data_IF_639418994291
#
_entry.id   IF_639418994291
#
_cell.length_a   1.000
_cell.length_b   1.000
_cell.length_c   1.000
_cell.angle_alpha   90.00
_cell.angle_beta   90.00
_cell.angle_gamma   90.00
#
_symmetry.space_group_name_H-M   'P 1'
#
loop_
_entity.id
_entity.type
_entity.pdbx_description
1 polymer ?
#
# COMPACT_ATOMS: atom_id res chain seq x y z
N UNK A 1 8.68 -1.10 -16.67
CA UNK A 1 8.06 -2.29 -15.33
C UNK A 1 8.66 -1.23 -14.74
N UNK A 2 7.80 -1.34 -13.40
CA UNK A 2 7.40 -0.75 -12.20
C UNK A 2 7.71 -1.40 -11.48
N UNK A 3 8.56 -1.01 -9.85
CA UNK A 3 8.39 -1.67 -8.68
C UNK A 3 7.13 -1.03 -7.69
N UNK A 4 6.48 -1.78 -7.13
CA UNK A 4 5.30 -1.57 -6.31
C UNK A 4 4.95 -1.84 -5.39
N UNK A 5 4.84 -1.93 -4.32
CA UNK A 5 4.63 -1.63 -2.70
C UNK A 5 3.17 -1.50 -2.78
N UNK A 6 2.58 -2.46 -1.96
CA UNK A 6 0.95 -2.64 -1.98
C UNK A 6 0.73 -3.12 -0.72
N UNK A 7 0.24 -2.09 0.13
CA UNK A 7 0.03 -2.27 1.92
C UNK A 7 -1.55 -2.12 2.02
N UNK A 8 -1.78 -3.48 2.57
CA UNK A 8 -3.38 -3.67 2.89
C UNK A 8 -3.74 -4.75 1.05
N UNK A 9 -3.75 -6.18 1.82
CA UNK A 9 -4.11 -7.29 0.44
C UNK A 9 -5.62 -7.61 0.81
N UNK A 10 -6.42 -6.96 1.15
CA UNK A 10 -7.99 -7.13 0.94
C UNK A 10 -8.67 -7.04 -0.76
N UNK A 11 -10.05 -7.12 -0.63
CA UNK A 11 -10.47 -7.50 -1.46
C UNK A 11 -10.01 -5.90 -2.93
N UNK A 12 -9.86 -5.00 -2.54
CA UNK A 12 -9.36 -3.93 -2.97
C UNK A 12 -7.74 -3.65 -3.82
N UNK A 13 -6.97 -3.92 -2.67
CA UNK A 13 -5.11 -4.22 -3.39
C UNK A 13 -5.24 -5.22 -3.68
N UNK A 14 -5.78 -6.91 -3.30
CA UNK A 14 -6.11 -7.58 -4.79
C UNK A 14 -6.17 -7.42 -6.15
N UNK A 15 -7.15 -6.46 -6.22
CA UNK A 15 -7.43 -6.37 -7.37
C UNK A 15 -6.74 -5.39 -8.17
N UNK A 16 -6.10 -4.26 -7.42
CA UNK A 16 -4.66 -3.57 -8.14
C UNK A 16 -3.80 -4.30 -8.30
N UNK A 17 -3.49 -5.55 -7.80
CA UNK A 17 -2.45 -6.27 -7.79
C UNK A 17 -2.57 -7.60 -9.21
N UNK A 18 -4.16 -7.80 -9.49
CA UNK A 18 -4.83 -8.43 -10.48
C UNK A 18 -4.62 -7.48 -11.66
N UNK A 19 -4.47 -6.21 -11.50
CA UNK A 19 -4.74 -5.52 -12.65
C UNK A 19 -2.86 -4.77 -13.13
N UNK A 20 -2.13 -5.18 -12.31
CA UNK A 20 -0.77 -4.57 -12.40
C UNK A 20 -0.06 -5.94 -13.23
N UNK A 21 -0.49 -7.00 -12.27
CA UNK A 21 0.97 -8.09 -12.78
C UNK A 21 0.73 -8.50 -14.47
N UNK A 22 -0.42 -8.54 -15.02
CA UNK A 22 -0.45 -8.48 -16.48
C UNK A 22 0.49 -7.82 -17.18
N UNK A 23 0.54 -6.92 -16.52
CA UNK A 23 1.78 -5.54 -17.22
C UNK A 23 3.20 -5.58 -17.28
N UNK A 24 3.11 -6.57 -16.42
CA UNK A 24 4.71 -7.07 -15.93
C UNK A 24 5.51 -6.03 -15.09
N UNK A 25 4.62 -5.64 -13.74
CA UNK A 25 5.06 -5.11 -13.02
C UNK A 25 5.67 -5.79 -11.65
N UNK A 26 6.60 -4.82 -10.59
CA UNK A 26 6.73 -6.13 -9.72
C UNK A 26 5.91 -5.86 -8.48
N UNK A 27 5.42 -6.43 -7.95
CA UNK A 27 4.09 -6.27 -6.94
C UNK A 27 4.84 -6.72 -5.71
N UNK A 28 5.18 -6.10 -4.55
CA UNK A 28 5.58 -6.89 -3.46
C UNK A 28 3.91 -6.22 -2.19
N UNK A 29 3.31 -7.06 -1.70
CA UNK A 29 2.46 -6.84 -0.91
C UNK A 29 2.51 -7.24 0.53
N UNK A 30 2.35 -6.57 1.34
CA UNK A 30 1.84 -6.47 2.95
C UNK A 30 0.68 -6.23 3.41
N UNK A 31 0.41 -7.19 4.51
CA UNK A 31 -0.80 -7.15 5.32
C UNK A 31 -0.02 -7.97 6.41
N UNK A 32 -1.51 -7.40 7.37
CA UNK A 32 -0.97 -8.14 8.85
C UNK A 32 -1.99 -9.66 9.00
N UNK A 33 -2.66 -9.55 7.95
CA UNK A 33 -3.63 -10.71 7.58
C UNK A 33 -3.13 -12.01 6.81
N UNK A 34 -2.73 -13.21 7.60
CA UNK A 34 -1.78 -14.13 6.45
C UNK A 34 -2.96 -15.13 5.51
N UNK A 35 -3.93 -14.96 5.98
CA UNK A 35 -5.48 -15.62 4.91
C UNK A 35 -4.91 -14.67 3.85
N UNK A 36 -5.48 -13.29 3.74
CA UNK A 36 -5.17 -12.29 2.77
C UNK A 36 -3.82 -12.23 2.07
N UNK A 37 -2.85 -12.73 2.58
CA UNK A 37 -1.57 -12.71 2.08
C UNK A 37 -1.67 -13.82 1.15
N UNK A 38 -1.80 -14.93 1.57
CA UNK A 38 -2.16 -16.13 1.07
C UNK A 38 -3.32 -15.98 -0.34
N UNK A 39 -4.13 -14.95 -0.59
CA UNK A 39 -5.02 -15.07 -1.63
C UNK A 39 -4.57 -13.79 -2.27
N UNK A 40 -3.33 -12.68 -2.08
CA UNK A 40 -2.90 -12.43 -3.46
C UNK A 40 -1.42 -13.06 -3.59
N UNK A 41 -0.89 -14.02 -3.16
CA UNK A 41 0.29 -14.25 -3.76
C UNK A 41 -0.03 -14.56 -5.50
N UNK A 42 -0.91 -15.40 -5.79
CA UNK A 42 -0.93 -15.58 -7.30
C UNK A 42 -1.11 -14.53 -8.41
N UNK A 43 -0.97 -13.28 -7.50
CA UNK A 43 -1.02 -12.11 -8.46
C UNK A 43 0.26 -11.19 -8.25
N UNK A 44 1.20 -11.21 -7.18
CA UNK A 44 2.43 -10.94 -6.97
C UNK A 44 3.63 -11.60 -6.84
N UNK A 45 4.57 -10.24 -7.09
CA UNK A 45 6.10 -11.37 -7.22
C UNK A 45 6.69 -11.52 -5.78
N UNK A 46 6.20 -10.92 -5.01
CA UNK A 46 6.44 -11.10 -3.30
C UNK A 46 5.74 -10.52 -2.81
N UNK A 47 5.53 -11.35 -1.65
CA UNK A 47 4.50 -11.20 -0.11
C UNK A 47 5.25 -11.41 1.16
N UNK A 48 5.00 -10.27 1.95
CA UNK A 48 5.34 -10.10 3.87
C UNK A 48 3.76 -9.83 4.05
N UNK A 49 4.13 -10.86 5.40
CA UNK A 49 3.43 -10.73 6.87
C UNK A 49 3.72 -9.50 7.72
N UNK A 50 2.97 -8.26 7.70
CA UNK A 50 4.16 -7.69 8.61
C UNK A 50 2.83 -6.17 9.28
N UNK A 51 3.06 -5.37 9.94
CA UNK A 51 2.47 -4.32 10.10
C UNK A 51 2.56 -2.73 9.78
N UNK A 52 2.52 -2.32 8.96
CA UNK A 52 2.54 -1.36 8.03
C UNK A 52 3.19 0.28 9.14
N UNK A 53 2.14 0.27 9.74
CA UNK A 53 2.41 1.14 11.56
C UNK A 53 3.72 1.11 11.83
N UNK A 54 4.51 0.19 11.92
CA UNK A 54 5.75 0.00 12.55
C UNK A 54 7.36 0.12 11.72
N UNK A 55 7.77 1.38 12.28
CA UNK A 55 8.65 2.09 11.23
C UNK A 55 9.54 1.44 10.61
N UNK A 56 10.00 0.34 11.92
CA UNK A 56 11.34 -0.38 11.28
C UNK A 56 10.97 -1.76 10.34
N UNK A 57 9.79 -2.01 10.46
CA UNK A 57 9.25 -3.28 9.58
C UNK A 57 9.39 -2.67 8.01
N UNK A 58 9.10 -1.18 7.47
CA UNK A 58 8.70 -0.58 6.46
C UNK A 58 10.20 0.01 6.14
N UNK A 59 11.06 0.40 6.97
CA UNK A 59 12.48 0.35 6.81
C UNK A 59 13.12 -0.60 6.37
N UNK A 60 12.90 -1.72 6.80
CA UNK A 60 13.51 -3.33 6.18
C UNK A 60 12.96 -3.38 4.87
N UNK A 61 12.01 -2.74 4.29
CA UNK A 61 11.89 -3.06 2.91
C UNK A 61 11.93 -2.37 1.88
N UNK A 62 12.97 -1.36 2.04
CA UNK A 62 13.29 -0.19 1.21
C UNK A 62 12.61 0.29 0.54
N UNK A 63 11.86 1.22 1.31
CA UNK A 63 10.63 1.94 0.77
C UNK A 63 11.67 3.34 -0.92
N UNK A 64 12.48 3.45 -0.72
CA UNK A 64 12.99 4.66 -1.33
C UNK A 64 12.95 3.66 -2.73
N UNK A 65 13.24 2.64 -2.91
CA UNK A 65 13.24 1.73 -4.36
C UNK A 65 12.31 1.13 -4.81
N UNK A 66 10.90 1.52 -4.06
CA UNK A 66 9.65 1.56 -5.15
C UNK A 66 9.08 2.91 -5.89
N UNK A 67 8.62 2.56 -6.81
CA UNK A 67 8.44 3.42 -7.78
C UNK A 67 7.06 4.13 -7.30
N UNK A 68 6.64 3.53 -6.70
CA UNK A 68 5.06 3.50 -6.17
C UNK A 68 4.58 2.60 -5.05
N UNK A 69 3.86 3.71 -4.14
CA UNK A 69 3.38 2.88 -3.08
C UNK A 69 1.71 3.15 -2.98
N UNK A 70 1.00 1.50 -2.57
CA UNK A 70 -0.20 1.95 -2.63
C UNK A 70 -0.54 1.76 -1.71
N UNK A 71 -1.54 2.77 -0.82
CA UNK A 71 -2.30 2.48 0.61
C UNK A 71 -3.30 2.06 0.55
N UNK A 72 -3.66 0.55 0.81
CA UNK A 72 -5.05 0.43 0.64
C UNK A 72 -6.02 -0.59 1.30
N UNK A 73 -5.84 -0.04 3.14
CA UNK A 73 -5.77 -1.06 3.93
C UNK A 73 -7.73 -0.28 4.33
N UNK A 74 -8.30 -1.11 4.46
CA UNK A 74 -10.14 -1.05 4.55
C UNK A 74 -10.12 -1.38 6.02
N UNK A 75 -10.73 -0.29 6.43
CA UNK A 75 -11.47 -0.65 7.87
C UNK A 75 -10.76 0.12 9.11
N UNK A 76 -9.90 1.01 8.79
CA UNK A 76 -9.41 1.21 9.47
C UNK A 76 -8.33 2.87 9.02
N UNK A 77 -9.63 3.65 9.23
CA UNK A 77 -8.11 4.98 8.85
C UNK A 77 -6.87 5.27 9.36
N UNK A 78 -6.99 5.44 10.78
CA UNK A 78 -5.69 5.76 11.24
C UNK A 78 -4.88 4.82 11.24
N UNK A 79 -5.06 3.33 10.90
CA UNK A 79 -3.90 2.66 10.13
C UNK A 79 -3.30 2.97 8.67
N UNK A 80 -4.33 3.34 8.12
CA UNK A 80 -4.34 4.15 6.63
C UNK A 80 -3.18 5.61 6.78
N UNK A 81 -3.69 6.59 7.74
CA UNK A 81 -2.82 7.69 7.77
C UNK A 81 -1.79 7.70 8.38
N UNK A 82 -1.03 6.56 9.36
CA UNK A 82 -0.16 6.69 9.78
C UNK A 82 0.86 5.87 8.98
N UNK A 83 0.47 4.70 8.31
CA UNK A 83 1.42 4.09 7.34
C UNK A 83 1.93 5.28 6.13
N UNK A 84 0.65 5.83 5.56
CA UNK A 84 1.14 6.96 4.10
C UNK A 84 1.42 7.71 5.00
N UNK A 85 1.84 8.41 6.13
CA UNK A 85 2.60 9.63 6.74
C UNK A 85 4.43 8.93 7.23
N UNK A 86 4.47 7.40 7.22
CA UNK A 86 5.63 6.86 7.58
C UNK A 86 6.46 6.34 6.18
N UNK A 87 5.71 6.02 4.91
CA UNK A 87 6.24 6.26 3.97
C UNK A 87 6.59 7.30 3.27
N UNK A 88 6.22 8.09 3.63
CA UNK A 88 6.66 9.65 3.33
C UNK A 88 7.94 10.08 3.61
N UNK A 89 7.56 9.99 5.53
CA UNK A 89 8.97 10.05 5.75
C UNK A 89 10.18 9.16 5.94
N UNK A 90 9.89 7.81 5.39
CA UNK A 90 10.72 6.97 5.02
C UNK A 90 11.41 6.96 3.38
N UNK A 91 10.87 8.32 3.13
CA UNK A 91 11.08 8.61 1.58
C UNK A 91 10.82 7.98 0.18
N UNK A 92 9.30 7.52 0.52
CA UNK A 92 8.65 6.91 -0.82
C UNK A 92 8.43 8.14 -1.78
N UNK A 93 8.93 7.51 -3.42
CA UNK A 93 8.81 8.73 -4.25
C UNK A 93 7.09 9.00 -4.43
N UNK A 94 6.44 8.23 -4.56
CA UNK A 94 4.46 8.35 -4.81
C UNK A 94 4.27 7.17 -4.13
N UNK A 95 3.47 8.24 -3.48
CA UNK A 95 2.40 7.21 -2.41
C UNK A 95 0.29 7.64 -3.10
N UNK A 96 0.17 6.75 -2.75
CA UNK A 96 -1.32 6.27 -3.24
C UNK A 96 -2.14 6.24 -2.39
N UNK A 97 -2.95 6.78 -1.49
CA UNK A 97 -3.56 6.22 -0.45
C UNK A 97 -5.28 5.83 -1.02
N UNK A 98 -6.13 4.98 -0.35
CA UNK A 98 -7.34 4.63 -0.47
C UNK A 98 -7.93 5.39 0.34
N UNK A 99 -9.04 6.27 0.51
CA UNK A 99 -9.90 7.20 0.98
C UNK A 99 -11.43 6.61 0.89
N UNK A 100 -12.44 6.72 2.05
CA UNK A 100 -13.90 6.19 1.47
C UNK A 100 -14.74 7.75 1.44
N UNK A 101 -14.21 8.38 1.91
CA UNK A 101 -14.93 9.90 1.83
C UNK A 101 -13.61 11.08 1.81
N UNK A 102 -14.27 12.26 1.80
CA UNK A 102 -13.60 13.29 1.44
C UNK A 102 -12.94 14.00 2.70
N UNK A 103 -13.37 13.83 3.59
CA UNK A 103 -12.25 14.56 4.75
C UNK A 103 -11.04 13.21 4.89
N UNK A 104 -11.44 12.18 4.29
CA UNK A 104 -10.05 11.18 4.97
C UNK A 104 -9.55 11.86 3.43
N UNK A 105 -9.90 11.89 2.66
CA UNK A 105 -8.96 12.41 1.55
C UNK A 105 -7.90 13.48 1.64
N UNK A 106 -8.50 14.30 2.11
CA UNK A 106 -7.73 15.47 2.85
C UNK A 106 -6.76 15.57 3.59
N UNK A 107 -6.92 14.68 5.13
CA UNK A 107 -5.84 14.00 5.49
C UNK A 107 -5.33 13.30 4.76
N UNK A 108 -5.24 12.92 4.49
CA UNK A 108 -3.97 11.84 3.66
C UNK A 108 -3.24 12.29 2.73
N UNK A 109 -3.77 13.67 1.79
CA UNK A 109 -2.87 14.63 1.35
C UNK A 109 -2.02 15.58 2.10
N UNK A 110 -3.11 15.87 3.30
CA UNK A 110 -1.73 16.41 4.28
C UNK A 110 -0.72 15.75 4.89
N UNK A 111 -1.13 14.54 4.89
CA UNK A 111 -0.23 13.54 5.54
C UNK A 111 1.34 12.74 4.69
N UNK A 112 0.63 13.06 3.60
CA UNK A 112 2.01 12.77 2.38
C UNK A 112 1.52 12.06 1.16
N UNK A 113 0.49 11.60 1.38
CA UNK A 113 -0.04 11.38 0.30
C UNK A 113 0.08 11.85 -1.06
N UNK A 114 0.70 11.67 -2.41
CA UNK A 114 0.73 12.24 -3.60
C UNK A 114 -0.79 12.22 -4.13
N UNK A 115 -1.82 10.91 -4.15
CA UNK A 115 -2.67 10.98 -4.53
C UNK A 115 -3.61 10.09 -3.46
N UNK A 116 -5.23 9.99 -4.14
CA UNK A 116 -5.96 9.20 -3.49
C UNK A 116 -6.96 8.54 -4.15
N UNK A 117 -7.50 7.64 -4.10
CA UNK A 117 -7.93 6.85 -5.12
C UNK A 117 -9.65 6.38 -4.21
N UNK A 118 -10.68 6.34 -4.71
CA UNK A 118 -11.89 5.92 -3.84
C UNK A 118 -12.13 4.62 -4.27
N UNK A 119 -12.08 3.29 -3.83
CA UNK A 119 -13.20 1.67 -3.94
C UNK A 119 -14.25 2.62 -4.60
N UNK A 120 -14.42 1.68 -5.21
CA UNK A 120 -15.92 1.58 -6.22
C UNK A 120 -16.52 0.44 -5.43
#
# INVERSE_FOLDING_TARGET
MKNVLLIGAGRFGRHIAMQLSPLGHQVMAVDTNEERINDVLPFVTNAQIGDSTNAEFLRSLGIGNFDVCFVTISGNFQNSLETTSLLKELGAKYVVSRAERDVQAKFLLRNGADNVVYPE
#
